data_IF_007467163273
#
_entry.id   IF_007467163273
#
_cell.length_a   1.000
_cell.length_b   1.000
_cell.length_c   1.000
_cell.angle_alpha   90.00
_cell.angle_beta   90.00
_cell.angle_gamma   90.00
#
_symmetry.space_group_name_H-M   'P 1'
#
loop_
_entity.id
_entity.type
_entity.pdbx_description
1 polymer ?
#
# COMPACT_ATOMS: atom_id res chain seq x y z
N UNK A 1 -6.76 8.68 3.24
CA UNK A 1 -6.31 8.27 1.62
C UNK A 1 -6.81 7.32 1.73
N UNK A 2 -6.98 6.75 0.52
CA UNK A 2 -7.01 4.80 0.32
C UNK A 2 -6.76 4.71 -1.00
N UNK A 3 -5.81 3.66 -1.24
CA UNK A 3 -5.60 3.19 -2.72
C UNK A 3 -6.85 1.58 -2.75
N UNK A 4 -7.44 1.66 -4.06
CA UNK A 4 -8.29 0.78 -3.96
C UNK A 4 -7.79 0.10 -5.63
N UNK A 5 -7.22 -0.93 -5.10
CA UNK A 5 -7.30 -2.24 -6.54
C UNK A 5 -7.76 -2.93 -6.84
N UNK A 6 -8.36 -3.23 -8.14
CA UNK A 6 -9.63 -3.94 -8.63
C UNK A 6 -8.71 -4.89 -9.72
N UNK A 7 -9.04 -6.23 -9.31
CA UNK A 7 -8.69 -7.26 -10.11
C UNK A 7 -9.87 -7.45 -11.17
N UNK A 8 -10.14 -7.53 -12.02
CA UNK A 8 -11.14 -7.91 -13.49
C UNK A 8 -10.40 -9.30 -14.37
N UNK A 9 -11.10 -10.04 -13.29
CA UNK A 9 -11.04 -11.69 -13.89
C UNK A 9 -11.96 -12.15 -14.86
N UNK A 10 -11.73 -12.00 -15.86
CA UNK A 10 -12.80 -12.61 -16.85
C UNK A 10 -13.59 -11.39 -18.03
N UNK A 11 -13.12 -10.34 -18.09
CA UNK A 11 -12.86 -9.74 -19.31
C UNK A 11 -14.24 -8.77 -19.90
N UNK A 12 -15.32 -8.47 -18.67
CA UNK A 12 -16.73 -7.96 -19.06
C UNK A 12 -17.05 -7.67 -17.98
N UNK A 13 -17.28 -6.24 -17.22
CA UNK A 13 -18.37 -6.21 -16.21
C UNK A 13 -19.66 -5.50 -16.82
N UNK A 14 -20.44 -6.64 -16.68
CA UNK A 14 -21.64 -6.12 -16.41
C UNK A 14 -22.81 -5.94 -15.60
N UNK A 15 -23.13 -4.75 -15.25
CA UNK A 15 -23.73 -4.02 -14.33
C UNK A 15 -25.39 -3.91 -15.20
N UNK A 16 -26.31 -4.58 -14.16
CA UNK A 16 -27.95 -4.50 -14.30
C UNK A 16 -28.57 -3.98 -13.24
N UNK A 17 -29.06 -2.70 -12.94
CA UNK A 17 -30.09 -1.63 -12.73
C UNK A 17 -29.46 -0.32 -12.57
N UNK A 18 -30.55 0.72 -12.17
CA UNK A 18 -29.67 1.49 -12.18
C UNK A 18 -28.86 1.88 -10.59
N UNK A 19 -27.60 2.34 -10.67
CA UNK A 19 -26.87 2.21 -9.38
C UNK A 19 -26.49 1.09 -8.57
N UNK A 20 -25.91 0.38 -9.30
CA UNK A 20 -25.25 -1.23 -8.74
C UNK A 20 -23.64 -0.62 -8.19
N UNK A 21 -23.65 -0.06 -7.33
CA UNK A 21 -22.50 0.35 -7.20
C UNK A 21 -21.76 -0.20 -5.40
N UNK A 22 -20.39 -0.62 -6.11
CA UNK A 22 -19.64 -0.95 -4.57
C UNK A 22 -19.27 0.84 -4.21
N UNK A 23 -19.14 0.71 -2.76
CA UNK A 23 -19.16 2.41 -2.20
C UNK A 23 -17.47 2.04 -1.43
N UNK A 24 -16.60 2.85 -2.01
CA UNK A 24 -15.36 2.99 -1.19
C UNK A 24 -15.96 4.10 -0.35
N UNK A 25 -15.19 4.17 1.20
CA UNK A 25 -15.26 5.07 1.78
C UNK A 25 -14.01 5.60 2.73
N UNK A 26 -14.10 6.64 2.88
CA UNK A 26 -13.08 7.56 4.10
C UNK A 26 -13.63 8.42 4.95
N UNK A 27 -14.15 7.02 6.27
CA UNK A 27 -14.62 8.24 6.87
C UNK A 27 -13.90 9.30 7.67
N UNK A 28 -14.69 10.42 7.62
CA UNK A 28 -13.93 11.76 9.01
C UNK A 28 -13.38 11.45 10.75
N UNK A 29 -14.95 10.13 10.81
CA UNK A 29 -14.66 10.24 12.22
C UNK A 29 -15.95 10.82 12.68
N UNK A 30 -16.35 11.33 13.81
CA UNK A 30 -16.98 12.32 14.60
C UNK A 30 -18.08 13.22 13.98
N UNK A 31 -16.98 13.70 12.67
CA UNK A 31 -17.24 15.37 11.82
C UNK A 31 -18.42 15.36 10.91
N UNK A 32 -18.72 13.92 10.35
CA UNK A 32 -20.17 14.26 9.65
C UNK A 32 -19.89 14.17 8.06
N UNK A 33 -18.66 14.18 7.68
CA UNK A 33 -18.37 13.89 5.60
C UNK A 33 -17.65 12.87 5.68
N UNK A 34 -18.61 12.54 4.58
CA UNK A 34 -17.80 11.19 3.95
C UNK A 34 -17.42 11.10 2.85
N UNK A 35 -15.82 10.78 2.16
CA UNK A 35 -15.92 10.68 0.95
C UNK A 35 -15.99 9.06 0.12
N UNK A 36 -16.26 9.27 -0.77
CA UNK A 36 -16.78 8.13 -1.79
C UNK A 36 -17.05 8.05 -2.33
N UNK A 37 -16.29 6.74 -3.12
CA UNK A 37 -15.85 6.95 -4.92
C UNK A 37 -17.05 5.43 -5.56
N UNK A 38 -17.28 5.38 -6.08
CA UNK A 38 -18.44 3.81 -7.00
C UNK A 38 -17.81 3.96 -8.13
N UNK A 39 -17.91 2.49 -8.84
CA UNK A 39 -17.77 1.97 -10.31
C UNK A 39 -19.43 2.61 -11.04
N UNK A 40 -19.42 3.16 -12.12
CA UNK A 40 -20.38 3.68 -12.53
C UNK A 40 -20.65 3.31 -13.85
N UNK A 41 -21.42 2.53 -14.73
CA UNK A 41 -21.69 2.52 -15.76
C UNK A 41 -22.85 3.34 -16.83
N UNK A 42 -22.17 4.07 -17.75
CA UNK A 42 -22.46 5.47 -18.50
C UNK A 42 -23.34 4.98 -19.71
N UNK A 43 -23.16 3.66 -19.86
CA UNK A 43 -24.00 3.00 -21.40
C UNK A 43 -23.23 2.68 -21.86
N UNK A 44 -23.32 1.64 -23.12
CA UNK A 44 -22.21 1.27 -23.99
C UNK A 44 -21.05 0.54 -23.94
N UNK A 45 -20.82 0.06 -22.37
CA UNK A 45 -19.24 -0.33 -21.82
C UNK A 45 -18.63 0.71 -21.28
N UNK A 46 -19.28 2.28 -21.02
CA UNK A 46 -18.45 3.03 -20.53
C UNK A 46 -18.24 3.17 -18.77
N UNK A 47 -17.41 2.10 -18.85
CA UNK A 47 -17.54 2.32 -17.23
C UNK A 47 -16.46 2.82 -16.29
N UNK A 48 -16.97 3.70 -15.77
CA UNK A 48 -15.80 4.73 -14.97
C UNK A 48 -16.07 4.56 -13.01
N UNK A 49 -15.06 4.85 -12.63
CA UNK A 49 -14.78 5.56 -10.82
C UNK A 49 -15.11 6.70 -10.76
N UNK A 50 -16.15 6.92 -10.45
CA UNK A 50 -16.63 8.19 -10.43
C UNK A 50 -16.64 8.65 -8.65
N UNK A 51 -16.58 9.41 -8.29
CA UNK A 51 -16.78 10.41 -6.32
C UNK A 51 -18.34 10.58 -6.72
N UNK A 52 -18.75 10.05 -5.45
CA UNK A 52 -19.78 9.89 -4.72
C UNK A 52 -20.11 11.68 -4.40
N UNK A 53 -21.65 12.19 -4.51
CA UNK A 53 -22.03 13.90 -4.70
C UNK A 53 -23.03 13.89 -3.50
N UNK A 54 -23.61 14.73 -3.42
CA UNK A 54 -25.00 14.80 -2.53
C UNK A 54 -26.24 14.78 -3.34
N UNK A 55 -26.01 14.96 -5.06
CA UNK A 55 -26.87 14.73 -6.24
C UNK A 55 -26.52 13.21 -7.11
N UNK A 56 -26.10 12.51 -6.55
CA UNK A 56 -25.36 11.31 -7.33
C UNK A 56 -23.97 10.96 -7.35
N UNK A 57 -23.34 10.82 -8.70
CA UNK A 57 -22.31 10.34 -8.72
C UNK A 57 -21.47 11.82 -10.18
N UNK A 58 -20.17 12.36 -9.66
CA UNK A 58 -19.29 13.09 -10.79
C UNK A 58 -19.27 12.31 -12.40
N UNK A 59 -18.54 13.10 -12.50
CA UNK A 59 -18.44 12.53 -14.67
C UNK A 59 -17.34 11.02 -14.40
N UNK A 60 -16.61 11.25 -13.35
CA UNK A 60 -16.09 9.58 -13.65
C UNK A 60 -14.63 9.51 -14.41
N UNK A 61 -13.45 8.71 -14.02
CA UNK A 61 -12.42 8.68 -15.04
C UNK A 61 -13.30 7.16 -15.53
N UNK A 62 -13.28 7.20 -17.04
CA UNK A 62 -13.17 6.08 -17.63
C UNK A 62 -11.66 4.71 -17.32
N UNK A 63 -11.79 3.92 -17.18
CA UNK A 63 -10.33 2.96 -17.59
C UNK A 63 -10.55 1.99 -17.66
N UNK A 64 -9.54 1.14 -18.35
CA UNK A 64 -9.68 0.10 -19.02
C UNK A 64 -9.93 -1.19 -18.23
N UNK A 65 -11.13 -1.67 -18.33
CA UNK A 65 -11.29 -2.48 -17.10
C UNK A 65 -11.32 -4.44 -17.54
N UNK A 66 -9.96 -4.31 -18.90
CA UNK A 66 -9.74 -5.35 -18.90
C UNK A 66 -8.12 -5.74 -18.53
N UNK A 67 -8.07 -5.30 -17.63
CA UNK A 67 -6.15 -5.29 -16.97
C UNK A 67 -6.99 -4.94 -15.40
N UNK A 68 -6.02 -5.01 -14.19
CA UNK A 68 -5.99 -4.61 -13.10
C UNK A 68 -5.96 -3.28 -12.88
N UNK A 69 -6.91 -2.24 -12.32
CA UNK A 69 -6.92 -1.27 -12.32
C UNK A 69 -6.56 -0.74 -10.79
N UNK A 70 -5.81 0.09 -10.74
CA UNK A 70 -5.08 0.73 -9.23
C UNK A 70 -5.62 2.70 -9.20
N UNK A 71 -6.90 2.75 -8.43
CA UNK A 71 -7.70 4.52 -8.35
C UNK A 71 -6.59 4.74 -6.33
N UNK A 72 -6.62 6.04 -6.63
CA UNK A 72 -6.11 6.84 -5.25
C UNK A 72 -7.42 7.47 -4.73
N UNK A 73 -8.05 7.18 -3.53
CA UNK A 73 -8.96 7.96 -2.99
C UNK A 73 -8.38 9.04 -1.92
N UNK A 74 -8.33 10.65 -1.92
CA UNK A 74 -7.34 11.36 -1.28
C UNK A 74 -8.26 12.18 -0.82
N UNK A 75 -7.77 12.99 0.26
CA UNK A 75 -8.39 14.01 1.03
C UNK A 75 -7.15 14.79 0.66
N UNK A 76 -7.71 16.01 0.14
CA UNK A 76 -7.29 17.46 0.22
C UNK A 76 -6.98 18.65 0.91
N UNK A 77 -6.06 18.91 1.52
CA UNK A 77 -5.88 19.73 2.38
C UNK A 77 -6.54 21.25 1.88
N UNK A 78 -7.40 22.15 1.03
CA UNK A 78 -7.79 22.63 0.23
C UNK A 78 -8.78 22.50 0.50
N UNK A 79 -9.63 23.46 1.58
CA UNK A 79 -11.10 23.36 1.82
C UNK A 79 -11.56 23.23 0.61
N UNK A 80 -11.46 23.89 -0.70
CA UNK A 80 -11.83 24.42 -1.81
C UNK A 80 -12.07 22.49 -2.57
N UNK A 81 -11.01 22.09 -2.17
CA UNK A 81 -11.16 20.48 -3.11
C UNK A 81 -10.76 19.19 -2.00
N UNK A 82 -11.49 19.26 -1.44
CA UNK A 82 -11.55 18.05 -0.49
C UNK A 82 -11.37 16.60 -0.66
N UNK A 83 -12.02 16.28 -2.05
CA UNK A 83 -11.87 14.92 -2.43
C UNK A 83 -11.16 14.81 -3.97
N UNK A 84 -10.35 14.43 -3.81
CA UNK A 84 -9.27 13.70 -5.21
C UNK A 84 -9.67 12.59 -5.31
N UNK A 85 -9.69 12.52 -6.72
CA UNK A 85 -10.17 10.67 -7.39
C UNK A 85 -8.64 10.75 -8.11
N UNK A 86 -7.53 10.09 -7.49
CA UNK A 86 -6.67 9.87 -8.77
C UNK A 86 -6.47 8.68 -9.22
N UNK A 87 -6.56 8.77 -10.93
CA UNK A 87 -5.50 7.45 -11.80
C UNK A 87 -5.05 7.51 -12.87
N UNK A 88 -3.74 6.71 -12.27
CA UNK A 88 -2.55 6.54 -13.58
C UNK A 88 -3.18 7.07 -14.78
N UNK A 89 -1.98 8.23 -15.53
CA UNK A 89 -2.55 8.58 -16.55
C UNK A 89 -3.41 9.42 -16.83
N UNK A 90 -4.43 9.77 -16.10
CA UNK A 90 -5.76 10.45 -16.13
C UNK A 90 -5.51 12.05 -15.21
N UNK A 91 -6.05 13.16 -15.63
CA UNK A 91 -6.60 14.16 -14.78
C UNK A 91 -7.06 13.74 -13.58
N UNK A 92 -6.96 14.33 -12.50
CA UNK A 92 -7.54 13.88 -11.03
C UNK A 92 -9.08 14.94 -11.26
N UNK A 93 -10.02 13.77 -10.69
CA UNK A 93 -11.30 14.55 -10.13
C UNK A 93 -11.17 14.78 -8.95
N UNK A 94 -11.40 16.05 -9.03
CA UNK A 94 -11.97 16.98 -7.19
C UNK A 94 -13.32 17.65 -7.25
N UNK A 95 -13.60 17.51 -6.00
CA UNK A 95 -14.89 17.92 -5.86
C UNK A 95 -14.28 18.67 -4.30
N UNK A 96 -15.50 19.74 -4.60
CA UNK A 96 -15.78 20.25 -3.12
C UNK A 96 -16.06 20.35 -1.51
N UNK A 97 -16.22 21.02 -0.61
CA UNK A 97 -17.25 20.46 0.22
C UNK A 97 -18.86 20.64 -0.32
N UNK A 98 -19.25 21.54 -1.01
CA UNK A 98 -20.36 21.89 -1.31
C UNK A 98 -20.94 20.54 -2.37
N UNK A 99 -20.35 19.43 -2.27
CA UNK A 99 -20.63 18.71 -3.68
C UNK A 99 -20.40 17.19 -2.98
N UNK A 100 -20.34 17.30 -2.24
CA UNK A 100 -20.14 15.90 -1.02
C UNK A 100 -21.16 15.78 -0.32
N UNK A 101 -22.09 14.38 0.05
CA UNK A 101 -23.23 14.16 0.88
C UNK A 101 -23.28 14.35 1.71
N UNK A 102 -23.83 14.73 3.41
CA UNK A 102 -23.56 14.67 4.16
C UNK A 102 -23.67 13.69 5.06
N UNK A 103 -22.83 13.30 5.75
CA UNK A 103 -22.77 11.96 6.53
C UNK A 103 -24.26 10.91 7.10
N UNK A 104 -24.67 10.20 6.35
CA UNK A 104 -25.67 9.18 6.55
C UNK A 104 -25.12 7.79 7.00
N UNK A 105 -24.91 7.50 7.74
CA UNK A 105 -24.26 6.05 8.11
C UNK A 105 -24.56 4.87 6.75
N UNK A 106 -23.49 3.97 6.16
CA UNK A 106 -23.55 3.42 5.18
C UNK A 106 -24.06 1.79 5.46
N UNK A 107 -25.46 1.84 5.39
CA UNK A 107 -25.25 0.35 5.01
C UNK A 107 -24.71 -0.88 5.37
N UNK A 108 -24.58 -1.72 6.08
CA UNK A 108 -23.67 -3.09 6.09
C UNK A 108 -23.67 -3.97 5.53
N UNK A 109 -24.00 -3.65 4.18
CA UNK A 109 -23.17 -4.49 2.97
C UNK A 109 -22.12 -4.14 2.10
N UNK A 110 -20.89 -4.62 2.19
CA UNK A 110 -19.90 -3.93 1.54
C UNK A 110 -19.65 -5.46 0.22
N UNK A 111 -20.22 -5.91 -0.54
CA UNK A 111 -19.77 -6.79 -1.55
C UNK A 111 -19.39 -6.28 -3.16
N UNK A 112 -18.27 -6.92 -3.35
CA UNK A 112 -18.27 -7.10 -5.13
C UNK A 112 -19.12 -8.01 -5.58
N UNK A 113 -19.94 -7.93 -6.33
CA UNK A 113 -20.48 -9.36 -6.80
C UNK A 113 -21.77 -8.81 -7.91
N UNK A 114 -21.46 -9.41 -9.18
CA UNK A 114 -22.79 -9.20 -10.21
C UNK A 114 -23.84 -10.59 -9.84
N UNK A 115 -25.13 -10.05 -10.01
CA UNK A 115 -26.33 -11.12 -9.42
C UNK A 115 -26.27 -12.40 -10.42
N UNK A 116 -25.61 -12.28 -11.72
CA UNK A 116 -26.05 -13.38 -12.83
C UNK A 116 -24.63 -13.94 -12.96
N UNK A 117 -23.66 -13.19 -12.71
CA UNK A 117 -22.39 -13.77 -13.60
C UNK A 117 -21.33 -13.19 -13.14
N UNK A 118 -21.01 -12.97 -11.43
CA UNK A 118 -19.86 -12.14 -11.71
C UNK A 118 -18.39 -12.97 -11.89
N UNK A 119 -17.92 -11.79 -12.89
CA UNK A 119 -16.68 -11.56 -13.32
C UNK A 119 -15.84 -11.34 -11.82
N UNK A 120 -15.20 -12.15 -10.98
CA UNK A 120 -14.81 -12.33 -10.09
C UNK A 120 -13.78 -10.66 -9.47
N UNK A 121 -14.39 -10.08 -9.26
CA UNK A 121 -13.54 -9.09 -9.26
C UNK A 121 -13.19 -8.44 -7.49
N UNK A 122 -11.51 -9.17 -7.66
CA UNK A 122 -11.07 -9.44 -6.14
C UNK A 122 -10.42 -8.01 -6.53
N UNK A 123 -11.04 -7.58 -4.84
CA UNK A 123 -10.51 -5.74 -4.25
C UNK A 123 -9.43 -6.26 -3.28
N UNK A 124 -8.09 -5.53 -3.42
CA UNK A 124 -7.59 -5.11 -2.40
C UNK A 124 -7.69 -4.19 -2.06
N UNK A 125 -7.62 -4.05 -0.30
CA UNK A 125 -7.60 -2.56 0.52
C UNK A 125 -6.12 -2.71 1.16
N UNK A 126 -5.18 -1.83 0.72
CA UNK A 126 -4.38 -1.54 1.27
C UNK A 126 -4.70 -0.64 2.73
N UNK A 127 -3.82 -0.86 3.61
CA UNK A 127 -3.98 0.50 4.36
C UNK A 127 -3.73 2.11 3.34
N UNK A 128 -4.60 3.05 4.14
CA UNK A 128 -5.17 4.05 3.70
C UNK A 128 -3.21 4.59 3.19
N UNK A 129 -3.22 4.65 1.76
CA UNK A 129 -1.83 4.14 1.21
C UNK A 129 -1.10 5.68 1.14
N UNK A 130 -0.58 6.36 1.89
CA UNK A 130 0.41 7.75 1.91
C UNK A 130 0.91 7.58 0.52
N UNK A 131 1.35 8.39 -0.12
CA UNK A 131 1.49 8.89 -1.14
C UNK A 131 3.23 8.41 -0.66
N UNK A 132 4.04 7.54 -0.95
CA UNK A 132 5.39 6.79 -0.86
C UNK A 132 6.44 7.81 -1.23
N UNK A 133 6.93 9.08 -0.64
CA UNK A 133 7.64 9.78 -1.00
C UNK A 133 8.90 9.17 -1.89
N UNK A 134 9.40 9.03 -2.63
CA UNK A 134 10.56 8.18 -3.21
C UNK A 134 12.27 8.92 -2.17
N UNK A 135 12.93 7.92 -1.38
CA UNK A 135 13.79 7.75 -0.96
C UNK A 135 14.99 8.39 -2.19
N UNK A 136 15.57 9.41 -1.63
CA UNK A 136 16.12 10.13 -2.63
C UNK A 136 17.59 8.63 -3.11
N UNK A 137 18.02 7.86 -2.34
CA UNK A 137 19.08 7.18 -2.52
C UNK A 137 18.78 6.05 -1.46
N UNK A 138 18.99 4.89 -2.00
CA UNK A 138 18.69 3.10 -1.37
C UNK A 138 19.52 2.17 -1.78
N UNK A 139 20.32 2.04 -1.21
CA UNK A 139 21.16 1.09 -0.88
C UNK A 139 21.53 0.08 -0.39
N UNK A 140 20.55 -1.42 -0.55
CA UNK A 140 20.86 -2.81 0.44
C UNK A 140 21.72 -2.93 -0.15
N UNK A 141 22.30 -4.20 0.81
CA UNK A 141 22.74 -5.37 0.49
C UNK A 141 21.91 -6.18 1.21
N UNK A 142 22.48 -7.75 0.36
CA UNK A 142 21.53 -9.24 0.81
C UNK A 142 21.96 -9.84 0.84
N UNK A 143 22.11 -10.70 1.89
CA UNK A 143 23.20 -12.17 2.40
C UNK A 143 22.00 -12.91 2.93
N UNK A 144 21.69 -14.39 1.89
CA UNK A 144 21.21 -15.46 2.37
C UNK A 144 21.60 -16.72 2.65
N UNK A 145 21.70 -17.21 3.64
CA UNK A 145 22.30 -18.61 3.88
C UNK A 145 20.63 -19.88 3.92
N UNK A 146 20.62 -20.90 3.30
CA UNK A 146 19.79 -21.29 2.78
C UNK A 146 20.17 -22.72 3.46
N UNK A 147 18.52 -22.80 4.49
CA UNK A 147 18.91 -24.46 5.24
C UNK A 147 18.28 -25.63 4.96
N UNK A 148 19.20 -26.89 5.40
CA UNK A 148 18.10 -27.90 4.28
C UNK A 148 16.70 -27.73 4.14
N UNK A 149 16.70 -28.24 3.06
CA UNK A 149 15.05 -27.89 2.63
C UNK A 149 14.10 -28.92 2.99
N UNK A 150 13.03 -27.88 3.85
CA UNK A 150 12.20 -28.17 4.52
C UNK A 150 12.09 -27.63 6.25
N UNK A 151 13.15 -27.69 6.51
CA UNK A 151 13.67 -27.21 7.88
C UNK A 151 13.42 -26.24 9.15
N UNK A 152 12.99 -25.31 7.83
CA UNK A 152 12.63 -23.48 8.16
C UNK A 152 13.93 -23.05 9.16
N UNK A 153 14.88 -23.27 8.31
CA UNK A 153 16.48 -22.65 8.69
C UNK A 153 17.16 -21.59 7.67
N UNK A 154 16.06 -21.32 6.86
CA UNK A 154 17.14 -20.12 6.31
C UNK A 154 17.10 -18.88 6.65
N UNK A 155 17.93 -17.94 6.90
CA UNK A 155 18.39 -17.10 7.45
C UNK A 155 18.68 -16.08 6.11
N UNK A 156 18.68 -14.56 6.66
CA UNK A 156 18.79 -13.31 5.97
C UNK A 156 19.46 -12.43 6.78
N UNK A 157 20.65 -11.62 5.55
CA UNK A 157 20.34 -10.09 6.38
C UNK A 157 20.37 -9.40 5.47
N UNK A 158 19.54 -8.54 5.74
CA UNK A 158 20.19 -7.30 4.68
C UNK A 158 20.39 -5.91 5.48
N UNK A 159 21.68 -5.54 4.85
CA UNK A 159 22.42 -4.05 5.61
C UNK A 159 22.02 -2.88 4.47
N UNK A 160 21.95 -1.93 4.60
CA UNK A 160 21.92 -0.81 3.74
C UNK A 160 22.27 0.53 4.35
N UNK A 161 22.00 1.67 3.50
CA UNK A 161 21.32 2.80 3.99
C UNK A 161 20.40 3.15 2.82
N UNK A 162 19.82 4.19 3.38
CA UNK A 162 18.63 5.18 2.22
C UNK A 162 18.62 6.41 3.01
N UNK A 163 18.41 7.73 2.20
CA UNK A 163 18.22 9.24 2.33
C UNK A 163 16.50 9.38 1.93
N UNK A 164 16.28 10.18 2.68
CA UNK A 164 15.15 10.86 2.36
C UNK A 164 15.03 11.91 1.11
N UNK A 165 14.44 11.73 0.50
CA UNK A 165 14.08 12.10 -0.96
C UNK A 165 13.61 13.98 -0.62
N UNK A 166 13.32 14.80 -1.07
CA UNK A 166 13.05 16.60 -0.93
C UNK A 166 11.49 16.08 -0.69
N UNK A 167 10.46 15.07 -1.32
CA UNK A 167 9.41 15.06 -1.25
C UNK A 167 9.11 14.94 0.69
N UNK A 168 9.83 14.18 1.65
CA UNK A 168 9.70 13.64 2.41
C UNK A 168 9.60 14.92 3.26
N UNK A 169 8.92 14.32 4.23
CA UNK A 169 8.43 15.24 5.68
C UNK A 169 9.37 14.70 6.72
N UNK A 170 9.99 14.08 6.86
CA UNK A 170 10.98 13.37 7.93
C UNK A 170 10.24 12.22 8.70
N UNK A 171 11.24 11.67 8.93
CA UNK A 171 10.52 10.29 9.36
C UNK A 171 10.40 10.32 10.81
N UNK A 172 9.33 9.48 11.56
CA UNK A 172 9.32 9.48 13.40
C UNK A 172 9.59 7.55 13.06
N UNK A 173 10.50 6.53 13.52
CA UNK A 173 10.73 5.30 13.21
C UNK A 173 10.32 4.85 14.64
N UNK A 174 9.92 5.95 16.03
CA UNK A 174 8.86 5.22 17.02
C UNK A 174 7.75 5.54 17.04
N UNK A 175 7.08 6.17 15.79
CA UNK A 175 5.56 5.77 15.98
C UNK A 175 5.49 5.81 14.79
N UNK A 176 5.77 5.51 13.52
CA UNK A 176 5.86 5.27 12.37
C UNK A 176 5.40 3.46 12.18
N UNK A 177 4.89 3.18 11.16
CA UNK A 177 4.88 1.84 10.54
C UNK A 177 5.90 1.37 9.69
N UNK A 178 6.81 0.45 9.58
CA UNK A 178 7.78 0.00 8.95
C UNK A 178 7.39 -0.99 8.08
N UNK A 179 7.90 -1.19 6.88
CA UNK A 179 7.47 -2.31 5.70
C UNK A 179 8.73 -3.09 5.62
N UNK A 180 9.18 -4.19 5.30
CA UNK A 180 10.31 -4.33 4.54
C UNK A 180 9.72 -5.77 3.83
N UNK A 181 10.22 -5.77 2.33
CA UNK A 181 9.68 -6.93 1.50
C UNK A 181 11.45 -7.84 0.60
N UNK A 182 11.50 -8.65 0.79
CA UNK A 182 11.95 -9.28 -0.51
C UNK A 182 11.48 -10.13 -0.79
N UNK A 183 11.71 -10.09 -2.23
CA UNK A 183 11.37 -10.86 -3.45
C UNK A 183 12.28 -11.20 -3.82
N UNK A 184 12.32 -12.45 -4.63
CA UNK A 184 13.03 -13.20 -5.59
C UNK A 184 12.81 -14.10 -6.55
N UNK A 185 12.81 -14.90 -7.58
CA UNK A 185 11.86 -15.64 -8.43
C UNK A 185 11.18 -16.20 -7.87
N UNK A 186 10.52 -17.15 -7.22
CA UNK A 186 8.93 -17.48 -6.68
C UNK A 186 8.99 -17.65 -5.63
N UNK A 187 10.49 -16.95 -4.71
CA UNK A 187 9.82 -16.72 -2.89
C UNK A 187 10.16 -15.44 -2.87
N UNK A 188 9.90 -15.20 -1.13
CA UNK A 188 9.85 -13.94 -0.83
C UNK A 188 9.55 -14.20 0.35
N UNK A 189 10.00 -12.85 1.22
CA UNK A 189 9.95 -12.35 2.68
C UNK A 189 9.08 -11.22 2.79
N UNK A 190 8.20 -11.13 3.65
CA UNK A 190 7.61 -9.43 3.94
C UNK A 190 6.86 -9.39 5.21
N UNK A 191 7.28 -8.50 5.93
CA UNK A 191 6.78 -7.72 7.39
C UNK A 191 6.43 -6.90 7.55
N UNK A 192 5.51 -6.56 8.35
CA UNK A 192 5.00 -5.16 8.95
C UNK A 192 5.43 -5.12 10.55
N UNK A 193 6.20 -4.11 10.67
CA UNK A 193 6.24 -3.55 12.19
C UNK A 193 5.71 -2.41 12.52
N UNK A 194 4.46 -2.68 13.48
CA UNK A 194 3.54 -1.92 13.54
C UNK A 194 4.61 -0.30 14.00
N UNK A 195 3.79 0.49 14.19
CA UNK A 195 3.91 2.02 14.96
C UNK A 195 3.81 2.11 16.52
N UNK A 196 4.98 2.23 17.34
CA UNK A 196 5.34 2.17 18.55
C UNK A 196 6.04 0.74 19.14
N UNK A 197 6.55 -0.18 18.14
CA UNK A 197 7.16 -1.22 18.26
C UNK A 197 8.44 -1.29 18.33
N UNK A 198 9.25 0.29 17.75
CA UNK A 198 10.84 0.22 18.23
C UNK A 198 11.19 1.11 19.52
N UNK A 199 11.95 0.39 19.54
CA UNK A 199 12.74 1.37 21.21
C UNK A 199 13.90 1.87 20.49
N UNK A 200 14.16 2.96 21.17
CA UNK A 200 16.08 3.88 20.72
C UNK A 200 16.44 3.44 21.99
N UNK A 201 17.74 2.57 21.88
CA UNK A 201 18.43 2.61 22.56
C UNK A 201 19.42 3.78 23.07
N UNK A 202 20.21 3.86 23.96
CA UNK A 202 21.46 4.68 24.22
C UNK A 202 22.06 5.56 23.42
N UNK A 203 22.46 4.65 22.42
CA UNK A 203 23.13 5.15 21.51
C UNK A 203 22.75 5.94 20.21
N UNK A 204 21.13 6.19 20.36
CA UNK A 204 20.35 6.88 18.97
C UNK A 204 19.76 5.54 17.80
N UNK A 205 19.91 4.05 18.28
CA UNK A 205 19.64 2.95 17.26
C UNK A 205 18.39 2.75 17.76
N UNK A 206 17.48 2.67 16.53
CA UNK A 206 16.12 2.10 17.05
C UNK A 206 16.03 0.75 16.79
N UNK A 207 15.79 -0.38 17.62
CA UNK A 207 15.79 -1.61 17.42
C UNK A 207 14.76 -2.28 17.69
N UNK A 208 13.67 -3.09 17.08
CA UNK A 208 13.07 -4.25 17.18
C UNK A 208 13.28 -5.48 16.85
N UNK A 209 12.60 -6.38 17.68
CA UNK A 209 13.02 -8.18 18.29
C UNK A 209 11.73 -8.39 18.14
N UNK A 210 11.85 -9.51 17.25
CA UNK A 210 9.86 -10.13 17.48
C UNK A 210 10.58 -11.66 16.77
N UNK A 211 9.11 -12.44 17.60
CA UNK A 211 8.89 -14.46 16.97
C UNK A 211 8.43 -14.02 15.88
N UNK A 212 8.67 -14.50 14.43
CA UNK A 212 8.09 -14.74 12.93
C UNK A 212 7.76 -16.41 13.20
N UNK A 213 6.29 -16.64 13.23
CA UNK A 213 5.75 -17.82 13.15
C UNK A 213 6.70 -18.75 14.00
N UNK A 214 7.95 -19.48 13.59
CA UNK A 214 9.19 -20.79 13.95
C UNK A 214 10.09 -19.68 13.95
N UNK A 215 10.43 -19.11 13.25
CA UNK A 215 11.76 -17.92 13.71
C UNK A 215 12.09 -16.65 14.64
N UNK A 216 13.24 -15.77 14.44
CA UNK A 216 13.18 -14.80 14.77
C UNK A 216 13.27 -13.48 13.55
N UNK A 217 12.72 -12.12 14.00
CA UNK A 217 13.25 -11.26 13.09
C UNK A 217 13.75 -10.02 14.12
N UNK A 218 14.99 -9.60 13.66
CA UNK A 218 15.21 -8.03 14.04
C UNK A 218 15.34 -6.84 13.03
N UNK A 219 14.94 -5.57 13.57
CA UNK A 219 15.42 -4.46 12.71
C UNK A 219 15.80 -3.39 13.18
N UNK A 220 17.01 -3.39 12.46
CA UNK A 220 17.53 -1.65 13.62
C UNK A 220 17.71 -0.95 12.21
N UNK A 221 17.31 0.51 12.79
CA UNK A 221 17.37 1.55 11.93
C UNK A 221 18.47 2.67 13.11
N UNK A 222 19.70 3.28 11.84
CA UNK A 222 20.24 4.82 12.63
C UNK A 222 20.52 5.72 12.21
N UNK A 223 20.20 7.09 12.73
CA UNK A 223 20.41 7.91 12.01
C UNK A 223 21.80 8.21 11.66
N UNK A 224 22.29 8.84 10.36
CA UNK A 224 23.82 9.24 10.33
C UNK A 224 23.79 10.47 9.70
N UNK A 225 22.80 11.00 10.22
CA UNK A 225 22.38 12.60 10.03
C UNK A 225 22.25 13.15 8.73
N UNK A 226 22.24 14.60 8.18
CA UNK A 226 21.55 14.83 7.40
C UNK A 226 20.88 14.09 6.38
N UNK A 227 19.60 13.48 7.04
CA UNK A 227 18.23 12.86 6.60
C UNK A 227 18.87 11.56 5.79
N UNK A 228 19.92 11.32 5.57
CA UNK A 228 20.43 9.67 5.81
C UNK A 228 20.52 8.83 7.07
N UNK A 229 20.67 7.59 6.76
CA UNK A 229 20.10 6.61 7.77
C UNK A 229 20.98 4.94 7.23
N UNK A 230 21.31 4.46 8.15
CA UNK A 230 21.70 3.17 8.05
C UNK A 230 20.77 1.97 8.87
N UNK A 231 19.88 0.99 7.89
CA UNK A 231 19.10 -0.11 8.55
C UNK A 231 20.01 -1.49 8.24
N UNK A 232 19.37 -2.51 9.49
CA UNK A 232 19.81 -3.74 9.27
C UNK A 232 18.73 -4.22 9.62
N UNK A 233 18.28 -5.28 9.01
CA UNK A 233 17.14 -6.23 9.47
C UNK A 233 17.87 -8.11 9.18
N UNK A 234 17.81 -9.03 9.96
CA UNK A 234 18.22 -10.45 9.78
C UNK A 234 16.88 -10.75 10.03
N UNK A 235 16.51 -11.58 9.60
CA UNK A 235 15.18 -13.23 9.91
C UNK A 235 16.28 -14.60 10.40
N UNK A 236 16.20 -14.93 10.76
CA UNK A 236 16.36 -16.56 11.37
C UNK A 236 15.55 -17.31 11.62
N UNK A 237 15.50 -18.56 10.96
CA UNK A 237 14.84 -19.90 11.37
C UNK A 237 13.36 -19.88 10.15
N UNK A 238 13.69 -19.10 9.58
CA UNK A 238 12.42 -19.05 8.51
C UNK A 238 12.36 -20.19 7.15
N UNK A 239 11.32 -19.85 6.34
CA UNK A 239 11.78 -20.52 5.02
C UNK A 239 11.45 -19.35 3.76
N UNK A 240 12.55 -19.28 3.21
CA UNK A 240 12.70 -18.32 1.94
C UNK A 240 12.35 -18.80 0.38
N UNK A 241 12.05 -20.30 0.79
CA UNK A 241 12.12 -20.96 -0.03
C UNK A 241 11.63 -20.43 -1.68
N UNK A 242 12.30 -21.29 -2.78
CA UNK A 242 12.29 -20.55 -4.20
C UNK A 242 12.73 -19.18 -4.09
N UNK A 243 13.29 -18.25 -3.12
CA UNK A 243 14.62 -16.92 -3.37
C UNK A 243 15.08 -17.41 -4.09
N UNK A 244 15.35 -16.63 -4.93
CA UNK A 244 16.69 -16.44 -5.87
C UNK A 244 17.26 -15.28 -6.60
N UNK A 245 18.06 -14.74 -7.28
CA UNK A 245 18.54 -13.69 -7.81
C UNK A 245 17.42 -13.69 -8.80
N UNK A 246 17.99 -12.13 -9.41
CA UNK A 246 17.82 -10.63 -8.32
C UNK A 246 17.02 -10.65 -7.09
N UNK A 247 17.15 -10.60 -6.17
CA UNK A 247 16.59 -9.85 -4.99
C UNK A 247 16.02 -8.37 -4.95
N UNK A 248 14.85 -8.23 -4.78
CA UNK A 248 14.32 -6.79 -4.81
C UNK A 248 13.88 -6.92 -3.70
N UNK A 249 15.01 -5.86 -2.61
CA UNK A 249 14.41 -5.24 -1.44
C UNK A 249 13.59 -3.94 -1.36
N UNK A 250 12.65 -3.83 -0.82
CA UNK A 250 11.55 -2.97 -0.39
C UNK A 250 11.32 -2.65 1.27
N UNK A 251 11.39 -1.13 1.48
CA UNK A 251 11.55 -0.94 2.60
C UNK A 251 10.56 0.44 2.79
N UNK A 252 9.66 0.51 3.19
CA UNK A 252 8.71 1.48 3.55
C UNK A 252 8.83 1.91 5.30
N UNK A 253 8.79 3.41 5.35
CA UNK A 253 8.54 4.31 6.92
C UNK A 253 7.65 5.25 7.12
N UNK A 254 6.76 4.81 7.71
CA UNK A 254 5.45 5.87 7.42
C UNK A 254 5.15 5.77 5.96
N UNK A 255 5.07 7.06 5.68
CA UNK A 255 5.04 7.54 4.06
C UNK A 255 6.54 8.21 3.33
N UNK A 256 7.10 7.49 3.90
CA UNK A 256 8.71 7.36 2.97
C UNK A 256 9.10 5.65 2.20
N UNK A 257 9.49 5.82 1.15
CA UNK A 257 9.96 4.90 1.11
C UNK A 257 11.07 4.11 0.02
N UNK A 258 11.78 2.76 -0.61
CA UNK A 258 12.32 2.62 -1.51
C UNK A 258 12.78 1.01 -2.15
N UNK A 259 12.69 0.73 -3.23
CA UNK A 259 13.32 -0.84 -3.85
C UNK A 259 14.43 -0.38 -4.73
N UNK A 260 15.34 -1.33 -4.15
CA UNK A 260 16.58 -2.03 -5.45
C UNK A 260 16.55 -3.49 -5.69
N UNK A 261 16.78 -3.88 -6.67
CA UNK A 261 17.34 -4.94 -6.99
C UNK A 261 18.50 -5.45 -6.74
N UNK A 262 18.96 -6.23 -6.09
CA UNK A 262 20.35 -6.48 -5.86
C UNK A 262 20.71 -8.02 -6.24
N UNK A 263 22.10 -8.62 -6.55
CA UNK A 263 22.44 -9.52 -6.58
C UNK A 263 23.14 -10.13 -4.88
N UNK A 264 21.86 -10.45 -4.69
CA UNK A 264 22.25 -11.17 -2.99
C UNK A 264 23.48 -12.27 -2.96
N UNK A 265 23.73 -12.51 -2.14
CA UNK A 265 24.77 -13.65 -1.92
C UNK A 265 24.49 -14.76 -0.99
N UNK A 266 24.61 -15.66 -1.69
CA UNK A 266 24.01 -17.11 -1.12
C UNK A 266 25.03 -18.39 -0.77
N UNK A 267 24.87 -18.75 0.47
CA UNK A 267 25.59 -19.60 1.49
C UNK A 267 25.00 -20.96 1.16
#
# INVERSE_FOLDING_TARGET
>A
MADVTVEVSSGSVTLVGQDTGVRAILSEGAGGVEIAAALVDRGAGNLRVALVTGGGFSQGVPLDWTNEQTFRLQRNIDPARRAVLTVSCHPPEILTDADLPPARRPNTNFEFGCSSDPASAVSFWGPIGDVIMPFAAFDPKVEIELGPPGANKDEFEVKGSFTLGDGSNGIDILTEIVSLELTGGAGGFSTTISAGSFRMDKKGRFKFETIIDVGVFEAVIRPLGGDSFEFKAEGEGLNLGAIANPVNVSLTIGDDGGSANVTAEFE
#
